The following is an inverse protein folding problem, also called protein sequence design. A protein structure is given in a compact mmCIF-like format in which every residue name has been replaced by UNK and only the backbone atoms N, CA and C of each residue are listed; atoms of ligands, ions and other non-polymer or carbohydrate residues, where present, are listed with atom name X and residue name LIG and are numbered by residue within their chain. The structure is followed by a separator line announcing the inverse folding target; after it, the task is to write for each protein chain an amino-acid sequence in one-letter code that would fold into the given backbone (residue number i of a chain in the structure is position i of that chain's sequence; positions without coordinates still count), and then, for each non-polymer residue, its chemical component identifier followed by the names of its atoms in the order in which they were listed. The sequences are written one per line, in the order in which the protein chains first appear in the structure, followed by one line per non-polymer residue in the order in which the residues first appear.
data_IF_256454579786
#
_entry.id   IF_256454579786
#
_cell.length_a   1.000
_cell.length_b   1.000
_cell.length_c   1.000
_cell.angle_alpha   90.00
_cell.angle_beta   90.00
_cell.angle_gamma   90.00
#
_symmetry.space_group_name_H-M   'P 1'
#
loop_
_entity.id
_entity.type
_entity.pdbx_description
1 polymer ?
#
# COMPACT_ATOMS: atom_id res chain seq x y z
N UNK A 1 -18.98 38.75 -20.55
CA UNK A 1 -18.65 38.38 -19.21
C UNK A 1 -18.49 37.27 -18.20
N UNK A 2 -19.53 35.99 -18.90
CA UNK A 2 -19.46 34.87 -18.00
C UNK A 2 -18.71 33.57 -18.77
N UNK A 3 -18.21 33.99 -20.42
CA UNK A 3 -17.21 32.82 -21.05
C UNK A 3 -15.54 32.68 -20.42
N UNK A 4 -15.58 34.28 -19.49
CA UNK A 4 -14.05 33.90 -18.60
C UNK A 4 -13.68 33.40 -17.72
N UNK A 5 -14.78 33.43 -16.50
CA UNK A 5 -15.41 32.74 -15.75
C UNK A 5 -15.15 31.56 -15.93
N UNK A 6 -15.78 31.19 -16.59
CA UNK A 6 -15.78 29.27 -16.78
C UNK A 6 -14.76 28.59 -17.27
N UNK A 7 -13.25 29.98 -17.90
CA UNK A 7 -12.08 28.88 -18.16
C UNK A 7 -11.58 28.97 -17.26
N UNK A 8 -11.00 29.62 -15.71
CA UNK A 8 -10.11 29.59 -14.82
C UNK A 8 -11.42 28.91 -13.90
N UNK A 9 -12.32 28.37 -13.78
CA UNK A 9 -13.13 27.62 -13.06
C UNK A 9 -12.67 26.06 -13.35
N UNK A 10 -12.46 25.59 -14.70
CA UNK A 10 -11.98 24.58 -15.61
C UNK A 10 -10.19 24.62 -15.17
N UNK A 11 -9.83 25.71 -15.09
CA UNK A 11 -8.18 25.75 -14.72
C UNK A 11 -8.05 25.16 -13.69
N UNK A 12 -8.73 25.69 -12.40
CA UNK A 12 -8.12 25.49 -11.36
C UNK A 12 -8.20 24.01 -10.70
N UNK A 13 -9.44 23.23 -11.01
CA UNK A 13 -9.62 21.65 -10.73
C UNK A 13 -8.59 21.08 -12.17
N UNK A 14 -8.04 21.43 -12.68
CA UNK A 14 -7.14 20.64 -13.80
C UNK A 14 -5.71 21.02 -12.76
N UNK A 15 -5.46 22.03 -11.94
CA UNK A 15 -4.09 22.00 -10.75
C UNK A 15 -4.14 21.32 -10.01
N UNK A 16 -5.57 21.28 -9.15
CA UNK A 16 -5.50 20.15 -7.83
C UNK A 16 -5.64 18.83 -8.44
N UNK A 17 -5.48 18.77 -9.48
CA UNK A 17 -5.34 16.86 -10.44
C UNK A 17 -4.10 17.30 -11.10
N UNK A 18 -3.45 17.97 -11.13
CA UNK A 18 -1.99 18.07 -12.13
C UNK A 18 -1.31 16.79 -11.81
N UNK A 19 -1.07 16.33 -10.63
CA UNK A 19 -0.67 15.08 -10.46
C UNK A 19 -0.71 14.05 -11.18
N UNK A 20 -2.04 13.56 -10.73
CA UNK A 20 -2.94 12.82 -11.53
C UNK A 20 -3.45 12.71 -13.08
N UNK A 21 -3.10 13.74 -13.71
CA UNK A 21 -3.25 13.71 -15.28
C UNK A 21 -2.08 13.76 -15.42
N UNK A 22 -0.82 13.97 -15.31
CA UNK A 22 0.69 13.82 -15.81
C UNK A 22 0.75 12.00 -15.62
N UNK A 23 0.56 11.39 -14.66
CA UNK A 23 0.41 10.15 -15.23
C UNK A 23 -0.57 9.58 -15.90
N UNK A 24 -1.82 9.54 -16.26
CA UNK A 24 -2.66 9.64 -16.48
C UNK A 24 -2.20 10.21 -18.36
N UNK A 25 -1.05 10.56 -18.80
CA UNK A 25 -0.94 11.24 -20.06
C UNK A 25 0.47 10.16 -20.52
N UNK A 26 1.54 10.15 -19.31
CA UNK A 26 2.60 9.28 -19.63
C UNK A 26 1.99 7.95 -19.49
N UNK A 27 1.20 7.19 -19.02
CA UNK A 27 0.07 5.75 -18.87
C UNK A 27 -0.73 5.40 -19.90
N UNK A 28 -0.22 5.51 -21.33
CA UNK A 28 -1.51 4.88 -22.27
C UNK A 28 -2.31 4.09 -21.61
N UNK A 29 -3.27 3.37 -21.50
CA UNK A 29 -3.95 2.45 -21.66
C UNK A 29 -2.93 1.25 -22.06
N UNK A 30 -2.85 0.07 -21.71
CA UNK A 30 -2.26 -0.88 -22.71
C UNK A 30 -3.28 -1.13 -23.81
N UNK A 31 -2.67 -1.59 -25.18
CA UNK A 31 -3.59 -2.15 -25.82
C UNK A 31 -4.73 -3.04 -25.91
N UNK A 32 -5.40 -3.41 -25.73
CA UNK A 32 -6.50 -4.81 -25.95
C UNK A 32 -6.00 -5.38 -26.79
N UNK A 33 -5.16 -6.23 -26.71
CA UNK A 33 -4.56 -7.38 -28.16
C UNK A 33 -5.46 -8.22 -27.72
N UNK A 34 -6.94 -8.86 -27.88
CA UNK A 34 -7.23 -9.91 -28.13
C UNK A 34 -6.67 -10.42 -28.87
N UNK A 35 -5.75 -11.61 -28.80
CA UNK A 35 -5.50 -13.00 -29.54
C UNK A 35 -6.03 -13.95 -28.39
N UNK A 36 -7.04 -14.78 -29.51
CA UNK A 36 -7.58 -16.05 -28.54
C UNK A 36 -6.28 -17.03 -28.99
N UNK A 37 -5.71 -17.42 -28.45
CA UNK A 37 -4.69 -18.73 -28.64
C UNK A 37 -4.60 -18.92 -27.20
N UNK A 38 -5.40 -20.01 -26.83
CA UNK A 38 -5.55 -20.25 -25.21
C UNK A 38 -4.60 -20.85 -24.88
N UNK A 39 -3.03 -20.61 -24.99
CA UNK A 39 -1.68 -21.07 -23.61
C UNK A 39 -1.64 -19.90 -23.05
N UNK A 40 -1.86 -20.00 -21.72
CA UNK A 40 -1.64 -18.87 -20.83
C UNK A 40 -0.06 -18.83 -21.13
N UNK A 41 0.48 -17.62 -21.09
CA UNK A 41 1.83 -17.07 -20.80
C UNK A 41 2.58 -17.45 -19.69
N UNK A 42 3.56 -18.13 -19.27
CA UNK A 42 4.05 -18.70 -18.58
C UNK A 42 5.00 -17.49 -18.13
N UNK A 43 4.04 -17.43 -16.32
CA UNK A 43 4.28 -15.60 -15.59
C UNK A 43 5.81 -16.10 -15.42
N UNK A 44 6.59 -15.21 -15.28
CA UNK A 44 7.45 -14.86 -14.57
C UNK A 44 7.43 -14.41 -13.62
N UNK A 45 7.87 -14.22 -12.38
CA UNK A 45 7.31 -13.95 -11.05
C UNK A 45 8.45 -12.98 -11.52
N UNK A 46 7.89 -11.43 -11.00
CA UNK A 46 8.88 -10.44 -11.49
C UNK A 46 9.40 -10.48 -9.99
N UNK A 47 10.40 -9.80 -10.35
CA UNK A 47 11.64 -10.17 -9.52
C UNK A 47 12.02 -8.50 -9.07
N UNK A 48 11.37 -7.88 -7.80
CA UNK A 48 11.76 -6.61 -7.48
C UNK A 48 13.05 -6.09 -7.48
N UNK A 49 13.97 -7.05 -7.24
CA UNK A 49 15.54 -6.90 -7.81
C UNK A 49 16.10 -6.06 -9.43
N UNK A 50 15.15 -6.74 -10.21
CA UNK A 50 15.20 -6.44 -11.26
C UNK A 50 15.07 -4.92 -12.29
N UNK A 51 14.76 -4.00 -11.09
CA UNK A 51 14.36 -2.74 -11.07
C UNK A 51 15.70 -1.94 -10.75
N UNK A 52 16.67 -2.12 -11.52
CA UNK A 52 17.84 -1.84 -10.76
C UNK A 52 18.01 -0.22 -10.65
N UNK A 53 16.97 0.60 -11.23
CA UNK A 53 16.52 2.17 -11.34
C UNK A 53 15.90 2.40 -9.90
N UNK A 54 15.46 1.43 -9.31
CA UNK A 54 14.80 1.50 -8.06
C UNK A 54 15.83 1.26 -7.02
N UNK A 55 16.98 0.76 -6.88
CA UNK A 55 18.01 0.26 -6.17
C UNK A 55 19.33 1.45 -6.08
N UNK A 56 18.98 2.46 -7.05
CA UNK A 56 20.15 3.61 -6.41
C UNK A 56 19.70 4.78 -5.54
N UNK A 57 18.33 4.65 -5.57
CA UNK A 57 17.04 5.28 -4.60
C UNK A 57 18.02 5.50 -2.99
N UNK A 58 18.12 6.69 -2.60
CA UNK A 58 18.42 7.01 -1.26
C UNK A 58 16.96 7.16 -0.64
N UNK A 59 16.46 6.42 0.03
CA UNK A 59 15.41 6.25 0.89
C UNK A 59 15.29 6.87 2.50
N UNK A 60 16.66 7.74 1.97
CA UNK A 60 16.64 8.33 3.88
C UNK A 60 16.68 7.16 5.15
N UNK A 61 16.09 7.34 5.66
CA UNK A 61 15.51 6.30 7.18
C UNK A 61 14.97 4.56 6.98
N UNK A 62 14.68 4.65 5.29
CA UNK A 62 13.70 3.60 5.04
C UNK A 62 14.70 2.59 4.17
N UNK A 63 14.06 1.30 4.41
CA UNK A 63 14.93 0.35 3.74
C UNK A 63 14.33 -0.70 2.29
N UNK A 64 15.22 -1.15 2.04
CA UNK A 64 14.62 -1.44 0.47
C UNK A 64 13.42 -2.92 0.85
N UNK A 65 13.40 -3.37 2.18
CA UNK A 65 12.62 -4.42 2.58
C UNK A 65 11.21 -3.49 3.03
N UNK A 66 11.56 -2.21 3.53
CA UNK A 66 9.80 -1.53 3.84
C UNK A 66 9.30 -1.18 2.09
N UNK A 67 10.22 -0.75 1.55
CA UNK A 67 9.69 -0.45 0.14
C UNK A 67 8.89 -2.13 -0.25
N UNK A 68 9.48 -3.22 -0.56
CA UNK A 68 8.69 -4.44 -0.58
C UNK A 68 7.62 -4.83 0.05
N UNK A 69 7.51 -4.67 1.68
CA UNK A 69 6.69 -4.77 2.46
C UNK A 69 4.91 -3.58 1.93
N UNK A 70 5.51 -2.63 1.54
CA UNK A 70 4.52 -1.93 0.98
C UNK A 70 3.98 -2.17 -0.53
N UNK A 71 4.88 -2.75 -1.34
CA UNK A 71 4.13 -3.43 -2.73
C UNK A 71 3.36 -4.53 -2.44
N UNK A 72 3.60 -5.60 -1.61
CA UNK A 72 2.90 -6.42 -1.32
C UNK A 72 1.69 -6.15 -0.59
N UNK A 73 1.76 -4.99 0.13
CA UNK A 73 0.51 -4.63 0.92
C UNK A 73 -0.73 -4.23 0.14
N UNK A 74 0.33 -3.22 -0.72
CA UNK A 74 -0.74 -2.34 -1.86
C UNK A 74 -1.65 -3.48 -2.62
N UNK A 75 -0.51 -4.78 -3.60
CA UNK A 75 -0.61 -5.52 -4.32
C UNK A 75 -2.07 -6.51 -3.97
N UNK A 76 -1.35 -6.81 -2.49
CA UNK A 76 -2.69 -7.76 -1.80
C UNK A 76 -4.42 -6.96 -1.64
N UNK A 77 -3.90 -5.85 -0.96
CA UNK A 77 -4.97 -5.98 -0.63
C UNK A 77 -5.89 -4.75 -1.66
N UNK A 78 -5.49 -3.98 -2.15
CA UNK A 78 -5.89 -3.10 -3.07
C UNK A 78 -5.30 -2.79 -5.05
N UNK A 79 -5.17 -3.50 -5.27
CA UNK A 79 -4.56 -3.74 -6.90
C UNK A 79 -5.62 -3.39 -7.81
N UNK A 80 -6.84 -3.75 -7.53
CA UNK A 80 -8.39 -3.81 -8.00
C UNK A 80 -8.45 -2.49 -8.43
N UNK A 81 -8.18 -1.50 -7.04
CA UNK A 81 -8.74 -0.16 -7.36
C UNK A 81 -7.61 0.89 -7.84
N UNK A 82 -7.14 0.20 -8.52
CA UNK A 82 -5.85 0.53 -9.06
C UNK A 82 -5.04 2.08 -8.12
N UNK A 83 -4.22 3.29 -8.62
CA UNK A 83 -3.56 4.32 -8.04
C UNK A 83 -4.02 4.56 -6.69
N UNK A 84 -5.08 5.15 -6.64
CA UNK A 84 -6.30 6.10 -5.25
C UNK A 84 -5.84 4.69 -4.58
N UNK A 85 -6.71 3.79 -4.76
CA UNK A 85 -6.95 2.73 -3.59
C UNK A 85 -5.39 2.33 -3.14
N UNK A 86 -4.51 1.61 -3.99
CA UNK A 86 -3.37 1.75 -3.30
C UNK A 86 -2.88 2.86 -2.41
N UNK A 87 -2.89 4.01 -2.84
CA UNK A 87 -2.26 5.19 -2.34
C UNK A 87 -2.84 5.46 -0.98
N UNK A 88 -4.36 4.97 -0.49
CA UNK A 88 -4.70 5.35 0.45
C UNK A 88 -4.38 4.00 1.42
N UNK A 89 -4.49 2.86 1.03
CA UNK A 89 -3.95 1.92 1.75
C UNK A 89 -2.40 1.62 2.51
N UNK A 90 -1.95 2.68 1.67
CA UNK A 90 -0.15 3.14 2.28
C UNK A 90 -0.28 3.91 2.91
N UNK A 91 -1.08 5.00 2.94
CA UNK A 91 -1.28 6.12 3.84
C UNK A 91 -1.65 5.74 5.11
N UNK A 92 -2.45 4.24 5.11
CA UNK A 92 -3.09 3.60 6.53
C UNK A 92 -1.71 3.22 6.95
N UNK A 93 -0.79 2.41 6.49
CA UNK A 93 0.34 2.04 6.83
C UNK A 93 1.56 2.87 7.71
N UNK A 94 1.04 4.11 6.88
CA UNK A 94 2.19 5.02 7.23
C UNK A 94 1.73 6.00 8.24
N UNK A 95 0.14 6.17 8.08
CA UNK A 95 -0.57 6.14 9.62
C UNK A 95 -0.29 5.77 10.80
N UNK A 96 -0.18 4.06 10.46
CA UNK A 96 0.10 3.38 12.11
C UNK A 96 1.46 3.29 12.38
N UNK A 97 2.56 3.72 10.97
CA UNK A 97 3.99 3.80 11.61
C UNK A 97 3.92 5.19 12.56
N UNK A 98 3.52 5.80 12.51
CA UNK A 98 3.28 7.26 12.84
C UNK A 98 2.77 7.45 14.49
N UNK A 99 1.62 5.98 14.62
CA UNK A 99 0.85 6.11 15.70
C UNK A 99 1.73 4.88 16.65
N UNK A 100 1.96 5.58 17.64
CA UNK A 100 2.33 4.67 19.20
C UNK A 100 1.81 3.20 19.36
N UNK A 101 0.36 2.95 19.02
CA UNK A 101 0.05 2.16 19.40
C UNK A 101 0.24 1.33 18.08
N UNK A 102 1.05 0.94 16.86
CA UNK A 102 1.46 -0.01 16.28
C UNK A 102 2.73 -0.27 16.55
N UNK A 103 3.37 -0.86 15.44
CA UNK A 103 4.68 -0.73 15.03
C UNK A 103 5.04 0.23 14.32
N UNK A 104 6.24 0.49 14.76
CA UNK A 104 7.39 1.93 14.68
C UNK A 104 7.67 1.65 13.43
N UNK A 105 8.16 1.08 12.28
CA UNK A 105 8.04 0.09 11.25
C UNK A 105 7.41 -0.43 10.18
N UNK A 106 7.66 0.06 8.94
CA UNK A 106 6.84 -0.74 7.38
C UNK A 106 6.35 -1.96 7.56
N UNK A 107 7.74 -2.88 7.68
CA UNK A 107 7.52 -3.83 7.83
C UNK A 107 6.49 -4.41 8.84
N UNK A 108 6.80 -4.00 10.15
CA UNK A 108 6.43 -4.23 11.89
C UNK A 108 4.97 -3.71 11.55
N UNK A 109 5.01 -2.90 10.99
CA UNK A 109 2.66 -3.14 10.64
C UNK A 109 2.39 -3.82 9.51
N UNK A 110 2.99 -4.02 8.16
CA UNK A 110 2.39 -4.79 7.56
C UNK A 110 2.21 -6.26 8.09
N UNK A 111 3.46 -6.67 8.60
CA UNK A 111 3.42 -7.97 8.96
C UNK A 111 2.76 -8.14 10.86
N UNK A 112 2.09 -7.36 11.21
CA UNK A 112 1.61 -7.27 12.29
C UNK A 112 0.58 -8.40 12.26
N UNK A 113 0.76 -9.10 13.75
CA UNK A 113 0.09 -10.34 13.93
C UNK A 113 0.75 -10.97 15.19
N UNK A 114 -0.32 -12.48 15.97
CA UNK A 114 0.08 -13.14 17.03
C UNK A 114 1.34 -14.11 16.56
N UNK A 115 2.19 -14.27 17.15
CA UNK A 115 3.34 -15.01 16.53
C UNK A 115 3.18 -16.53 17.13
N UNK A 116 3.43 -17.56 16.84
CA UNK A 116 3.51 -18.89 17.53
C UNK A 116 4.99 -19.43 17.26
N UNK A 117 5.70 -19.60 18.13
CA UNK A 117 7.01 -20.29 18.01
C UNK A 117 7.06 -21.83 18.24
N UNK A 118 8.17 -22.38 16.87
CA UNK A 118 7.93 -23.70 16.01
C UNK A 118 8.28 -24.29 17.19
N UNK A 119 7.33 -25.81 16.59
CA UNK A 119 7.64 -27.21 17.91
C UNK A 119 9.00 -27.10 17.62
N UNK A 120 10.14 -27.32 16.66
CA UNK A 120 11.66 -27.60 16.75
C UNK A 120 12.29 -26.99 17.82
N UNK A 121 11.83 -25.22 17.71
CA UNK A 121 12.64 -24.64 19.29
C UNK A 121 12.01 -24.84 20.61
N UNK A 122 10.53 -24.76 20.51
CA UNK A 122 9.39 -24.52 21.48
C UNK A 122 9.90 -25.52 23.01
N UNK A 123 10.39 -25.02 23.72
CA UNK A 123 10.51 -25.89 25.05
C UNK A 123 12.11 -26.37 25.36
N UNK A 124 12.85 -26.04 24.29
CA UNK A 124 14.27 -25.99 24.03
C UNK A 124 15.43 -25.46 24.67
N UNK A 125 16.30 -25.57 25.04
CA UNK A 125 17.12 -25.11 25.57
C UNK A 125 18.23 -24.47 24.04
N UNK A 126 17.72 -23.43 23.59
CA UNK A 126 18.18 -22.83 22.26
C UNK A 126 18.59 -21.02 22.38
N UNK A 127 19.47 -20.52 21.76
CA UNK A 127 19.65 -19.32 22.37
C UNK A 127 18.04 -18.33 21.61
N UNK A 128 17.83 -17.38 21.55
CA UNK A 128 16.97 -16.87 21.72
C UNK A 128 17.04 -16.37 20.10
N UNK A 129 17.88 -15.71 19.39
CA UNK A 129 18.27 -15.37 17.96
C UNK A 129 18.11 -17.13 17.32
N UNK A 130 17.78 -18.47 17.29
CA UNK A 130 17.64 -19.54 17.13
C UNK A 130 16.21 -19.93 16.51
N UNK A 131 15.61 -19.45 17.37
CA UNK A 131 13.76 -19.87 17.87
C UNK A 131 13.28 -18.91 16.45
N UNK A 132 12.28 -19.80 16.18
CA UNK A 132 11.56 -19.30 14.79
C UNK A 132 10.26 -19.39 15.21
N UNK A 133 10.18 -18.31 14.99
CA UNK A 133 8.15 -17.84 14.82
C UNK A 133 7.67 -17.61 13.69
N UNK A 134 6.48 -18.07 13.74
CA UNK A 134 5.11 -18.11 12.67
C UNK A 134 4.06 -17.15 13.14
N UNK A 135 3.32 -16.64 11.88
CA UNK A 135 2.53 -16.25 12.45
C UNK A 135 1.42 -17.06 12.71
N UNK A 136 0.14 -16.65 12.98
CA UNK A 136 -0.84 -17.36 13.53
C UNK A 136 -2.14 -17.61 12.26
N UNK A 137 -1.78 -18.50 11.64
CA UNK A 137 -3.16 -18.49 10.57
C UNK A 137 -4.47 -17.45 10.65
N UNK A 138 -5.06 -17.14 9.47
CA UNK A 138 -5.95 -16.11 9.32
C UNK A 138 -6.06 -15.22 11.20
N UNK A 139 -4.70 -14.82 11.63
CA UNK A 139 -5.03 -13.64 12.61
C UNK A 139 -4.13 -12.75 12.65
N UNK A 140 -3.39 -12.10 11.41
CA UNK A 140 -2.52 -10.75 10.84
C UNK A 140 -3.77 -9.35 10.70
N UNK A 141 -2.89 -8.55 10.73
CA UNK A 141 -3.78 -7.31 10.55
C UNK A 141 -3.83 -7.04 8.82
N UNK A 142 -3.36 -7.91 8.16
CA UNK A 142 -3.26 -7.58 6.75
C UNK A 142 -3.79 -9.12 6.88
N UNK A 143 -4.73 -9.94 5.99
CA UNK A 143 -5.20 -11.11 5.71
C UNK A 143 -4.21 -12.12 4.91
N UNK A 144 -3.75 -11.01 3.84
CA UNK A 144 -2.85 -11.96 2.72
C UNK A 144 -1.79 -12.79 3.44
N UNK A 145 -0.87 -11.96 4.33
CA UNK A 145 0.23 -12.12 5.14
C UNK A 145 0.22 -13.59 5.79
N UNK A 146 -0.83 -13.71 6.38
CA UNK A 146 -1.33 -15.17 6.81
C UNK A 146 -2.46 -16.30 6.96
N UNK A 147 -2.74 -16.14 5.77
CA UNK A 147 -4.44 -16.61 5.24
C UNK A 147 -3.79 -18.44 4.92
N UNK A 148 -2.43 -18.41 4.93
CA UNK A 148 -1.50 -19.81 4.37
C UNK A 148 -1.25 -20.37 2.67
N UNK A 149 -1.84 -19.18 1.84
CA UNK A 149 -1.73 -19.09 0.59
C UNK A 149 -0.14 -18.85 0.26
N UNK A 150 0.51 -19.60 -1.13
CA UNK A 150 1.90 -18.50 -1.88
C UNK A 150 1.41 -16.85 -2.11
N UNK A 151 2.08 -16.26 -1.31
CA UNK A 151 2.13 -14.58 -1.70
C UNK A 151 2.65 -14.60 -2.95
N UNK A 152 2.52 -14.77 -3.90
CA UNK A 152 2.94 -14.63 -5.25
C UNK A 152 2.34 -13.54 -6.00
N UNK A 153 3.03 -12.56 -6.61
CA UNK A 153 2.32 -11.52 -7.21
C UNK A 153 2.63 -11.32 -8.72
N UNK A 154 1.60 -11.95 -9.84
CA UNK A 154 1.77 -12.34 -11.26
C UNK A 154 1.38 -11.02 -12.21
N UNK A 155 0.44 -10.19 -11.62
CA UNK A 155 0.16 -8.88 -12.12
C UNK A 155 1.48 -7.62 -12.03
N UNK A 156 1.97 -8.05 -12.95
CA UNK A 156 4.01 -6.86 -13.13
C UNK A 156 2.76 -5.17 -13.13
N UNK A 157 2.19 -4.84 -14.62
CA UNK A 157 2.01 -3.63 -14.04
C UNK A 157 1.44 -3.07 -12.97
N UNK A 158 0.55 -4.01 -11.79
CA UNK A 158 0.52 -3.46 -10.43
C UNK A 158 1.44 -3.58 -9.49
N UNK A 159 2.35 -4.32 -10.03
CA UNK A 159 3.41 -4.59 -8.83
C UNK A 159 4.67 -3.02 -9.21
N UNK A 160 4.41 -2.59 -10.72
CA UNK A 160 5.16 -1.27 -11.12
C UNK A 160 4.42 -0.19 -10.26
N UNK A 161 3.38 -0.02 -10.36
CA UNK A 161 2.41 0.78 -9.76
C UNK A 161 2.63 1.33 -8.53
N UNK A 162 2.39 -0.40 -7.75
CA UNK A 162 3.03 0.04 -6.81
C UNK A 162 4.36 0.41 -5.66
N UNK A 163 5.20 -0.41 -6.76
CA UNK A 163 6.64 0.10 -6.73
C UNK A 163 6.81 1.54 -6.50
N UNK A 164 6.66 2.47 -7.81
CA UNK A 164 6.22 3.50 -7.69
C UNK A 164 5.64 4.65 -6.91
N UNK A 165 4.39 4.16 -6.25
CA UNK A 165 3.68 4.63 -5.29
C UNK A 165 4.47 4.62 -3.88
N UNK A 166 5.33 3.84 -3.58
CA UNK A 166 5.99 3.11 -1.90
C UNK A 166 7.21 3.97 -2.21
N UNK A 167 8.05 4.38 -3.14
CA UNK A 167 9.12 5.26 -3.60
C UNK A 167 8.27 6.56 -3.33
N UNK A 168 7.23 7.19 -4.06
CA UNK A 168 6.76 8.62 -3.91
C UNK A 168 6.54 8.45 -2.45
N UNK A 169 6.10 7.69 -1.95
CA UNK A 169 5.33 8.02 -0.39
C UNK A 169 7.11 7.95 0.53
N UNK A 170 7.66 6.70 0.71
CA UNK A 170 8.94 6.99 1.34
C UNK A 170 10.22 8.02 1.09
N UNK A 171 10.45 8.47 -0.01
CA UNK A 171 10.85 9.42 -0.63
C UNK A 171 9.95 11.09 0.21
N UNK A 172 9.32 11.51 -0.42
CA UNK A 172 8.67 12.42 0.31
C UNK A 172 8.66 12.52 1.81
N UNK A 173 8.23 11.33 2.54
CA UNK A 173 8.44 11.03 3.74
C UNK A 173 10.10 11.73 4.36
N UNK A 174 11.11 11.24 3.63
CA UNK A 174 12.54 11.67 4.27
C UNK A 174 12.71 12.75 4.16
N UNK A 175 11.69 14.09 3.69
CA UNK A 175 11.61 15.40 3.48
C UNK A 175 13.32 15.61 2.51
N UNK A 176 13.63 14.82 1.26
CA UNK A 176 14.26 15.63 0.68
C UNK A 176 14.11 16.76 -0.47
N UNK A 177 12.57 16.26 -0.77
CA UNK A 177 12.08 17.37 -2.12
C UNK A 177 12.00 18.54 -0.74
N UNK A 178 12.59 19.70 -1.14
CA UNK A 178 12.92 21.00 -0.49
C UNK A 178 11.37 21.44 -0.27
N UNK A 179 10.54 21.70 0.79
CA UNK A 179 9.90 22.57 1.31
C UNK A 179 8.80 22.70 0.70
N UNK A 180 7.74 22.16 -0.54
CA UNK A 180 6.88 22.47 -1.32
C UNK A 180 6.06 21.45 -1.41
N UNK A 181 6.23 20.10 -1.25
CA UNK A 181 5.84 18.70 -1.68
C UNK A 181 5.24 17.77 -0.17
N UNK A 182 4.13 18.06 -0.02
CA UNK A 182 3.57 17.04 1.05
C UNK A 182 2.83 16.38 0.48
N UNK A 183 2.73 15.00 1.70
CA UNK A 183 2.09 14.45 1.23
C UNK A 183 0.86 14.16 1.29
N UNK A 184 -0.08 14.63 0.59
CA UNK A 184 -1.74 14.62 0.84
C UNK A 184 -2.17 13.15 1.37
N UNK A 185 -2.27 13.27 2.81
CA UNK A 185 -3.31 12.05 3.07
C UNK A 185 -4.64 12.06 2.95
N UNK A 186 -4.63 11.48 2.08
CA UNK A 186 -6.53 11.59 1.59
C UNK A 186 -7.26 10.56 2.11
N UNK A 187 -6.79 10.26 3.02
CA UNK A 187 -7.45 9.34 4.31
C UNK A 187 -7.37 9.76 5.84
N UNK A 188 -6.79 10.56 5.59
CA UNK A 188 -6.93 12.13 6.95
C UNK A 188 -6.95 11.22 8.32
N UNK A 189 -5.22 10.51 8.56
CA UNK A 189 -5.05 10.03 9.89
C UNK A 189 -5.47 8.48 10.14
N UNK A 190 -6.86 7.97 8.56
CA UNK A 190 -7.59 6.81 9.58
C UNK A 190 -6.48 5.56 9.05
N UNK A 191 -6.72 5.35 10.45
CA UNK A 191 -5.85 3.66 10.72
C UNK A 191 -6.45 2.30 10.51
N UNK A 192 -7.86 2.40 10.15
CA UNK A 192 -8.44 1.61 10.33
C UNK A 192 -9.23 1.57 8.70
N UNK A 193 -9.74 0.22 7.90
CA UNK A 193 -10.33 0.07 6.82
C UNK A 193 -11.20 -1.51 6.51
N UNK A 194 -11.71 -1.17 6.12
CA UNK A 194 -12.84 -2.49 5.27
C UNK A 194 -12.82 -2.01 3.65
N UNK A 195 -13.62 -3.42 3.16
CA UNK A 195 -14.21 -3.53 1.43
C UNK A 195 -15.96 -2.45 2.10
N UNK A 196 -16.34 -2.14 1.07
CA UNK A 196 -17.38 -1.68 1.18
C UNK A 196 -18.24 -2.87 1.32
N UNK A 197 -18.52 -4.07 0.78
CA UNK A 197 -19.23 -4.88 1.25
C UNK A 197 -18.78 -5.94 2.59
N UNK A 198 -17.71 -5.68 3.26
CA UNK A 198 -17.95 -5.97 4.19
C UNK A 198 -18.73 -5.25 5.47
N UNK A 199 -18.88 -5.51 6.53
CA UNK A 199 -19.26 -5.24 7.62
C UNK A 199 -18.85 -5.56 9.01
N UNK A 200 -17.70 -5.50 9.11
CA UNK A 200 -17.22 -5.61 10.92
C UNK A 200 -17.93 -4.81 11.80
N UNK A 201 -17.55 -5.49 13.20
CA UNK A 201 -18.18 -4.87 14.16
C UNK A 201 -17.92 -3.86 14.22
N UNK A 202 -16.68 -3.73 14.72
CA UNK A 202 -15.45 -2.46 15.18
C UNK A 202 -15.86 -0.94 14.62
N UNK A 203 -16.42 -0.82 13.58
CA UNK A 203 -17.00 0.24 12.50
C UNK A 203 -17.90 1.03 13.52
N UNK A 204 -18.63 0.40 14.33
CA UNK A 204 -19.43 0.83 15.14
C UNK A 204 -19.02 1.58 16.91
N UNK A 205 -17.35 0.52 16.96
CA UNK A 205 -17.42 1.39 18.34
C UNK A 205 -17.18 2.77 18.72
N UNK A 206 -17.10 2.95 19.76
CA UNK A 206 -17.21 4.01 20.69
C UNK A 206 -15.89 5.00 20.08
N UNK A 207 -16.08 5.88 19.78
CA UNK A 207 -14.38 6.59 19.05
C UNK A 207 -14.06 6.48 17.96
N UNK A 208 -14.48 5.76 17.18
CA UNK A 208 -14.30 5.31 15.54
C UNK A 208 -15.34 6.21 14.49
N UNK A 209 -14.42 6.61 14.16
CA UNK A 209 -15.18 7.86 12.96
C UNK A 209 -15.00 7.62 11.88
N UNK A 210 -16.24 7.46 10.81
CA UNK A 210 -15.89 6.98 9.16
C UNK A 210 -15.34 8.59 8.89
N UNK A 211 -14.00 8.05 7.61
CA UNK A 211 -13.61 9.64 7.51
C UNK A 211 -13.83 9.94 5.74
N UNK A 212 -13.62 8.59 4.85
CA UNK A 212 -13.90 8.79 3.62
C UNK A 212 -13.81 7.25 3.24
N UNK A 213 -14.21 7.60 1.52
CA UNK A 213 -14.26 6.10 0.83
C UNK A 213 -13.47 6.14 -0.32
N UNK A 214 -12.30 5.30 -0.94
CA UNK A 214 -11.50 5.41 -1.85
C UNK A 214 -11.54 3.83 -2.92
N UNK A 215 -11.95 3.67 -4.18
CA UNK A 215 -12.19 2.80 -4.59
C UNK A 215 -13.48 1.94 -3.63
N UNK A 216 -13.04 0.76 -3.33
CA UNK A 216 -14.15 -0.45 -2.79
C UNK A 216 -13.59 0.08 -1.15
N UNK A 217 -12.70 0.57 -0.56
CA UNK A 217 -12.75 0.81 0.74
C UNK A 217 -13.19 1.77 1.49
N UNK A 218 -13.68 1.49 2.66
CA UNK A 218 -14.05 2.68 3.74
C UNK A 218 -12.87 2.90 4.71
N UNK A 219 -12.53 4.33 5.21
CA UNK A 219 -11.61 4.50 5.59
C UNK A 219 -12.18 5.23 7.11
N UNK A 220 -11.52 4.77 8.29
CA UNK A 220 -11.99 4.90 9.54
C UNK A 220 -10.66 5.86 10.53
N UNK A 221 -10.64 6.22 11.51
CA UNK A 221 -10.16 6.84 12.03
C UNK A 221 -10.47 6.82 13.74
N UNK A 222 -9.76 6.37 14.80
CA UNK A 222 -9.70 6.83 16.02
C UNK A 222 -9.93 8.15 16.28
N UNK A 223 -10.80 8.29 17.02
CA UNK A 223 -10.97 10.23 17.60
C UNK A 223 -10.07 10.03 19.25
#
# INVERSE_FOLDING_TARGET
MNKVLSFISNFLNCVAVAGICYFAINYPPAPVNADTTGVMPEFEVVDIEQHKYLMDTELGNYTKDDVACLVENMYFEARSDGYAGMYAVTMVVMNRVADHRYPDTVCGVVHQGPVRESWKTRGKDVADSERKYWPIKNRCQFSWYCDGKADVMYNEEAVYLATDIALLVLDISTSRLGDTTFLVDITEGSTHYHTNYVKPAWRHDRGMAKITSVGTHIFYRWN
#
